data_IF_943903973790
#
_entry.id   IF_943903973790
#
_cell.length_a   1.000
_cell.length_b   1.000
_cell.length_c   1.000
_cell.angle_alpha   90.00
_cell.angle_beta   90.00
_cell.angle_gamma   90.00
#
_symmetry.space_group_name_H-M   'P 1'
#
loop_
_entity.id
_entity.type
_entity.pdbx_description
1 polymer ?
#
# COMPACT_ATOMS: atom_id res chain seq x y z
N UNK A 1 6.24 53.53 21.89
CA UNK A 1 5.84 52.90 22.81
C UNK A 1 6.68 51.77 22.95
N UNK A 2 7.17 50.95 23.59
CA UNK A 2 8.41 49.70 23.93
C UNK A 2 7.51 48.34 23.69
N UNK A 3 7.90 47.95 22.72
CA UNK A 3 7.29 46.49 22.36
C UNK A 3 7.71 45.88 23.44
N UNK A 4 6.90 45.52 24.52
CA UNK A 4 7.02 44.55 25.50
C UNK A 4 7.67 42.98 24.80
N UNK A 5 8.73 42.34 24.65
CA UNK A 5 9.00 41.09 24.37
C UNK A 5 8.07 40.25 25.70
N UNK A 6 7.60 39.08 24.72
CA UNK A 6 6.33 38.05 25.29
C UNK A 6 7.85 36.94 26.20
N UNK A 7 8.90 36.77 25.30
CA UNK A 7 9.38 35.42 25.89
C UNK A 7 10.76 35.73 26.31
N UNK A 8 11.38 35.39 27.18
CA UNK A 8 12.71 35.71 27.45
C UNK A 8 13.98 35.47 26.30
N UNK A 9 13.83 34.61 25.39
CA UNK A 9 14.41 34.08 24.32
C UNK A 9 14.00 34.83 23.04
N UNK A 10 15.21 35.29 22.00
CA UNK A 10 14.93 35.81 21.04
C UNK A 10 14.32 34.61 20.25
N UNK A 11 13.39 34.95 19.16
CA UNK A 11 13.09 34.05 18.22
C UNK A 11 13.96 34.26 17.13
N UNK A 12 13.73 32.92 16.20
CA UNK A 12 14.23 33.10 15.24
C UNK A 12 14.56 34.07 14.19
N UNK A 13 13.01 34.66 14.01
CA UNK A 13 13.08 35.70 12.98
C UNK A 13 13.91 36.73 13.77
N UNK A 14 13.33 37.22 14.94
CA UNK A 14 14.25 38.67 15.49
C UNK A 14 15.49 38.34 15.54
N UNK A 15 16.51 36.87 15.30
CA UNK A 15 17.67 36.97 15.31
C UNK A 15 17.87 37.82 13.68
N UNK A 16 17.28 37.04 12.59
CA UNK A 16 17.53 36.94 11.26
C UNK A 16 17.41 38.35 11.14
N UNK A 17 15.87 39.52 11.78
CA UNK A 17 16.25 40.96 11.87
C UNK A 17 17.48 41.42 12.09
N UNK A 18 17.96 41.43 13.22
CA UNK A 18 19.50 41.57 13.84
C UNK A 18 20.69 41.36 12.60
N UNK A 19 20.45 40.56 11.99
CA UNK A 19 21.63 39.91 11.07
C UNK A 19 21.38 41.02 9.81
N UNK A 20 19.92 40.96 9.30
CA UNK A 20 19.59 41.86 8.57
C UNK A 20 20.02 43.53 8.71
N UNK A 21 19.79 44.04 9.18
CA UNK A 21 20.09 45.22 9.70
C UNK A 21 21.47 45.66 9.96
N UNK A 22 22.37 44.84 10.31
CA UNK A 22 23.79 44.86 10.53
C UNK A 22 24.38 44.57 8.82
N UNK A 23 23.93 43.44 8.57
CA UNK A 23 24.19 43.02 7.08
C UNK A 23 24.28 44.61 6.07
N UNK A 24 22.95 45.13 5.85
CA UNK A 24 22.81 46.47 5.23
C UNK A 24 23.80 47.30 5.85
N UNK A 25 24.33 47.93 6.69
CA UNK A 25 24.93 48.29 7.31
C UNK A 25 26.51 48.40 7.23
N UNK A 26 26.64 47.07 6.64
CA UNK A 26 28.42 46.31 6.60
C UNK A 26 28.99 46.78 5.28
N UNK A 27 30.46 47.61 5.61
CA UNK A 27 31.13 48.27 4.48
C UNK A 27 32.32 47.54 4.46
N UNK A 28 33.02 46.83 3.09
CA UNK A 28 33.87 46.37 2.99
C UNK A 28 34.10 45.28 4.18
N UNK A 29 33.38 44.53 4.28
CA UNK A 29 33.30 43.71 5.36
C UNK A 29 33.33 43.79 6.86
N UNK A 30 33.30 45.11 6.97
CA UNK A 30 33.31 45.69 8.59
C UNK A 30 32.09 46.45 8.67
N UNK A 31 31.47 46.05 10.16
CA UNK A 31 30.79 47.14 10.53
C UNK A 31 31.23 48.24 11.26
N UNK A 32 30.95 49.55 10.31
CA UNK A 32 31.11 50.91 10.80
C UNK A 32 30.81 51.06 12.93
N UNK A 33 31.72 51.80 13.13
CA UNK A 33 31.68 51.83 14.45
C UNK A 33 30.29 52.86 15.17
N UNK A 34 29.75 51.69 16.10
CA UNK A 34 28.19 52.07 16.89
C UNK A 34 27.27 51.77 15.95
N UNK A 35 27.30 50.48 14.84
CA UNK A 35 25.89 50.10 14.13
C UNK A 35 25.56 49.37 14.88
N UNK A 36 26.02 48.43 16.21
CA UNK A 36 25.18 47.86 16.98
C UNK A 36 24.74 48.40 18.50
N UNK A 37 25.04 49.70 18.29
CA UNK A 37 24.42 50.69 18.78
C UNK A 37 22.93 51.02 18.50
N UNK A 38 22.91 51.33 17.40
CA UNK A 38 22.09 52.03 16.24
C UNK A 38 21.19 50.56 15.93
N UNK A 39 21.37 49.06 16.10
CA UNK A 39 21.09 48.36 16.15
C UNK A 39 19.86 48.34 17.57
N UNK A 40 20.79 47.63 18.14
CA UNK A 40 19.98 47.87 19.62
C UNK A 40 18.85 49.13 20.05
N UNK A 41 19.09 50.20 19.02
CA UNK A 41 18.09 51.25 19.50
C UNK A 41 16.82 50.87 18.52
N UNK A 42 17.30 50.44 17.61
CA UNK A 42 16.06 50.37 16.66
C UNK A 42 15.48 49.17 16.64
N UNK A 43 15.59 48.08 16.89
CA UNK A 43 14.93 46.86 17.28
C UNK A 43 14.77 46.57 19.00
N UNK A 44 15.11 47.49 19.74
CA UNK A 44 14.66 47.70 21.41
C UNK A 44 15.28 46.15 21.75
N UNK A 45 16.54 46.00 21.67
CA UNK A 45 17.67 45.14 21.97
C UNK A 45 18.64 45.33 22.88
N UNK A 46 19.38 44.69 23.75
CA UNK A 46 20.40 44.88 24.57
C UNK A 46 21.58 44.81 23.80
N UNK A 47 22.18 46.06 23.75
CA UNK A 47 23.76 46.09 23.03
C UNK A 47 24.55 44.46 22.82
N UNK A 48 24.48 44.02 23.89
CA UNK A 48 25.38 42.65 24.23
C UNK A 48 24.71 41.50 23.68
N UNK A 49 23.44 41.13 23.35
CA UNK A 49 22.36 40.44 22.78
C UNK A 49 22.89 40.60 21.22
N UNK A 50 22.69 41.96 20.47
CA UNK A 50 23.20 42.49 19.27
C UNK A 50 24.54 41.86 18.78
N UNK A 51 25.20 42.22 19.91
CA UNK A 51 26.91 42.13 20.02
C UNK A 51 27.24 40.78 19.26
N UNK A 52 26.94 39.46 20.47
CA UNK A 52 26.70 38.26 20.03
C UNK A 52 26.13 37.41 19.01
N UNK A 53 24.76 37.65 18.54
CA UNK A 53 24.40 37.74 17.36
C UNK A 53 25.30 38.26 16.43
N UNK A 54 25.80 39.53 16.08
CA UNK A 54 26.78 39.68 15.34
C UNK A 54 27.98 38.69 15.03
N UNK A 55 28.53 38.53 16.03
CA UNK A 55 29.45 37.91 16.51
C UNK A 55 29.34 36.41 15.70
N UNK A 56 28.27 35.69 16.32
CA UNK A 56 27.94 34.08 15.58
C UNK A 56 27.69 34.22 13.97
N UNK A 57 26.80 35.65 13.91
CA UNK A 57 26.90 35.33 12.18
C UNK A 57 28.14 35.71 11.28
N UNK A 58 29.02 36.48 12.01
CA UNK A 58 30.14 36.62 11.40
C UNK A 58 31.19 35.26 11.68
N UNK A 59 30.75 34.82 12.56
CA UNK A 59 32.24 33.47 12.31
C UNK A 59 31.28 32.45 11.97
N UNK A 60 29.87 32.22 12.04
CA UNK A 60 29.24 30.69 12.07
C UNK A 60 28.02 30.99 11.04
N UNK A 61 28.00 32.07 9.95
CA UNK A 61 26.68 32.53 9.22
C UNK A 61 25.25 32.30 9.83
N UNK A 62 25.30 31.92 11.11
CA UNK A 62 24.29 31.78 11.73
C UNK A 62 24.37 31.84 12.95
N UNK A 63 22.81 31.88 14.14
CA UNK A 63 22.52 32.17 15.22
C UNK A 63 21.78 30.91 15.45
N UNK A 64 21.70 29.77 15.46
CA UNK A 64 21.02 28.74 15.84
C UNK A 64 20.46 28.60 17.53
N UNK A 65 19.53 28.07 18.05
CA UNK A 65 19.75 27.80 19.48
C UNK A 65 20.02 26.59 19.66
N UNK A 66 21.37 26.82 20.67
CA UNK A 66 22.54 25.22 20.99
C UNK A 66 21.53 23.95 22.18
N UNK A 67 20.35 24.91 22.38
CA UNK A 67 19.48 23.78 23.03
C UNK A 67 19.36 22.29 23.00
N UNK A 68 18.78 22.20 20.99
CA UNK A 68 18.18 20.75 21.04
C UNK A 68 20.23 19.74 21.10
N UNK A 69 19.38 18.57 21.60
CA UNK A 69 20.18 17.86 22.26
C UNK A 69 21.10 17.89 23.64
N UNK A 70 21.19 19.58 24.16
CA UNK A 70 21.51 19.77 25.76
C UNK A 70 20.81 19.57 26.49
N UNK A 71 19.40 20.24 26.46
CA UNK A 71 18.41 20.27 27.11
C UNK A 71 16.86 19.51 27.04
N UNK A 72 16.76 19.15 28.00
CA UNK A 72 15.50 17.78 27.79
C UNK A 72 15.31 16.50 28.58
N UNK A 73 14.85 15.87 28.28
CA UNK A 73 14.78 14.69 29.37
C UNK A 73 15.53 13.51 27.94
N UNK A 74 17.09 12.93 28.87
CA UNK A 74 17.51 12.33 28.49
C UNK A 74 16.31 10.64 28.22
N UNK A 75 16.91 10.08 26.93
CA UNK A 75 16.54 9.01 26.70
C UNK A 75 16.91 7.76 27.47
N UNK A 76 15.74 6.56 27.49
CA UNK A 76 16.15 6.20 28.77
C UNK A 76 16.79 4.65 28.44
N UNK A 77 16.66 4.13 27.14
CA UNK A 77 17.32 3.19 26.03
C UNK A 77 17.15 3.79 24.86
N UNK A 78 18.63 3.57 24.58
CA UNK A 78 18.88 4.33 23.37
C UNK A 78 18.82 3.00 22.39
N UNK A 79 18.89 3.77 21.16
CA UNK A 79 18.17 3.21 19.82
C UNK A 79 19.34 1.79 19.52
N UNK A 80 20.30 1.62 19.83
CA UNK A 80 21.62 0.47 19.61
C UNK A 80 20.85 -0.49 20.85
N UNK A 81 21.05 -0.10 21.81
CA UNK A 81 20.00 -1.10 23.37
C UNK A 81 18.84 -1.85 22.51
N UNK A 82 18.43 -0.90 22.26
CA UNK A 82 16.52 -1.64 22.06
C UNK A 82 16.66 -2.44 20.64
N UNK A 83 17.51 -2.11 19.58
CA UNK A 83 17.83 -2.91 18.88
C UNK A 83 18.45 -4.38 19.17
N UNK A 84 19.84 -4.47 20.31
CA UNK A 84 19.98 -5.32 20.33
C UNK A 84 19.31 -6.61 21.30
N UNK A 85 18.63 -6.06 22.12
CA UNK A 85 17.54 -6.55 22.97
C UNK A 85 16.70 -7.51 22.14
N UNK A 86 15.97 -6.60 21.06
CA UNK A 86 15.20 -6.82 20.06
C UNK A 86 15.94 -8.68 18.89
N UNK A 87 17.17 -8.09 18.85
CA UNK A 87 18.04 -9.08 18.07
C UNK A 87 18.65 -10.26 18.60
N UNK A 88 18.05 -10.31 20.04
CA UNK A 88 18.35 -11.77 21.16
C UNK A 88 17.26 -12.38 21.34
N UNK A 89 15.71 -12.33 20.95
CA UNK A 89 14.69 -12.95 20.75
C UNK A 89 14.59 -13.76 19.75
N UNK A 90 13.71 -15.04 20.15
CA UNK A 90 13.54 -16.16 19.08
C UNK A 90 12.36 -15.27 18.14
N UNK A 91 12.61 -15.69 17.12
CA UNK A 91 11.67 -15.12 15.79
C UNK A 91 9.85 -15.25 16.54
N UNK A 92 10.08 -15.93 17.39
CA UNK A 92 8.30 -16.57 17.57
C UNK A 92 7.70 -15.36 18.16
N UNK A 93 8.88 -14.77 19.39
CA UNK A 93 8.35 -13.25 20.34
C UNK A 93 8.70 -12.78 19.53
N UNK A 94 9.28 -12.36 18.19
CA UNK A 94 9.24 -11.14 17.77
C UNK A 94 7.77 -10.69 16.56
N UNK A 95 6.88 -11.51 16.90
CA UNK A 95 5.68 -11.53 15.65
C UNK A 95 5.02 -10.26 15.95
N UNK A 96 4.70 -10.60 16.68
CA UNK A 96 4.01 -8.96 17.50
C UNK A 96 4.87 -7.83 17.98
N UNK A 97 4.39 -6.36 18.27
CA UNK A 97 4.94 -5.65 18.81
C UNK A 97 4.83 -5.74 20.51
N UNK A 98 3.57 -6.70 20.87
CA UNK A 98 3.05 -6.76 21.98
C UNK A 98 3.90 -7.82 22.62
N UNK A 99 4.09 -9.25 22.02
CA UNK A 99 5.11 -10.39 22.08
C UNK A 99 6.57 -9.52 22.66
N UNK A 100 7.46 -9.06 21.75
CA UNK A 100 8.53 -7.94 21.79
C UNK A 100 8.57 -7.33 23.11
N UNK A 101 7.22 -6.44 23.57
CA UNK A 101 7.47 -5.69 24.47
C UNK A 101 7.30 -6.54 25.75
N UNK A 102 6.67 -7.73 26.02
CA UNK A 102 6.48 -8.40 26.78
C UNK A 102 8.10 -9.27 27.08
N UNK A 103 8.76 -9.86 26.26
CA UNK A 103 9.58 -10.69 26.17
C UNK A 103 11.31 -9.79 26.52
N UNK A 104 11.08 -7.92 26.03
CA UNK A 104 12.38 -7.36 26.04
C UNK A 104 11.87 -6.44 27.34
N UNK A 105 10.46 -6.40 27.93
CA UNK A 105 10.40 -5.96 29.41
C UNK A 105 10.30 -4.31 28.98
N UNK A 106 10.10 -4.01 27.24
CA UNK A 106 10.25 -2.35 27.36
C UNK A 106 8.89 -2.09 26.86
N UNK A 107 8.29 -0.84 27.41
CA UNK A 107 6.44 -0.77 26.84
C UNK A 107 6.41 -0.61 25.82
N UNK A 108 5.08 -0.99 25.44
CA UNK A 108 4.55 -1.13 24.22
C UNK A 108 4.98 0.36 23.31
N UNK A 109 4.77 1.36 23.64
CA UNK A 109 5.11 2.59 23.47
C UNK A 109 6.80 3.29 23.28
N UNK A 110 7.37 2.33 23.69
CA UNK A 110 8.52 2.55 23.38
C UNK A 110 8.86 1.67 21.85
N UNK A 111 8.45 0.42 22.26
CA UNK A 111 8.61 -0.41 20.99
C UNK A 111 7.62 0.23 19.67
N UNK A 112 6.78 1.14 19.85
CA UNK A 112 5.56 1.82 18.85
C UNK A 112 6.33 3.07 18.25
N UNK A 113 7.72 4.05 19.18
CA UNK A 113 8.56 4.99 18.65
C UNK A 113 9.32 4.62 18.31
N UNK A 114 10.13 3.27 18.27
CA UNK A 114 11.01 2.98 17.53
C UNK A 114 11.11 2.07 16.58
N UNK A 115 9.81 1.71 16.28
CA UNK A 115 9.39 1.46 14.66
C UNK A 115 8.59 2.71 13.76
N UNK A 116 8.25 3.54 14.59
CA UNK A 116 7.98 4.80 13.88
C UNK A 116 9.03 5.65 13.38
N UNK A 117 10.46 5.90 14.30
CA UNK A 117 11.75 6.27 14.22
C UNK A 117 12.37 6.06 12.85
N UNK A 118 12.04 4.19 12.79
CA UNK A 118 12.66 3.87 11.43
C UNK A 118 13.95 2.66 12.71
N UNK A 119 14.29 2.81 13.91
CA UNK A 119 15.03 2.31 14.83
C UNK A 119 14.69 0.63 14.40
N UNK A 120 13.75 0.05 14.47
CA UNK A 120 13.47 -0.98 14.30
C UNK A 120 12.55 -0.98 12.78
N UNK A 121 12.50 -2.27 12.45
CA UNK A 121 11.40 -2.03 10.61
C UNK A 121 11.18 -3.09 10.65
N UNK A 122 9.66 -2.99 10.14
CA UNK A 122 9.08 -3.82 9.58
C UNK A 122 9.16 -5.26 8.64
N UNK A 123 9.92 -6.07 8.80
CA UNK A 123 10.24 -6.94 7.68
C UNK A 123 8.67 -7.90 6.91
N UNK A 124 8.25 -7.46 6.42
CA UNK A 124 7.04 -8.75 5.13
C UNK A 124 8.33 -9.35 4.86
N UNK A 125 8.46 -10.51 4.56
CA UNK A 125 8.35 -11.65 3.49
C UNK A 125 7.99 -11.41 2.36
N UNK A 126 8.33 -10.76 1.78
CA UNK A 126 7.31 -10.35 0.51
C UNK A 126 7.96 -12.04 -0.63
N UNK A 127 6.98 -12.71 -0.48
CA UNK A 127 7.40 -13.86 -1.38
C UNK A 127 7.72 -13.74 -2.84
N UNK A 128 8.79 -13.50 -3.12
CA UNK A 128 9.24 -13.10 -4.54
C UNK A 128 10.52 -14.03 -5.15
N UNK A 129 10.07 -15.45 -4.90
CA UNK A 129 11.55 -16.19 -5.23
C UNK A 129 11.97 -15.38 -6.77
N UNK A 130 13.54 -15.20 -6.61
CA UNK A 130 14.54 -15.16 -7.67
C UNK A 130 14.12 -15.85 -8.81
N UNK A 131 13.97 -15.51 -10.24
CA UNK A 131 13.48 -16.88 -11.08
C UNK A 131 14.98 -16.58 -11.96
N UNK A 132 15.47 -18.39 -12.25
CA UNK A 132 16.57 -18.49 -13.66
C UNK A 132 15.58 -18.28 -14.26
N UNK A 133 16.36 -18.40 -15.85
CA UNK A 133 15.87 -18.47 -16.93
C UNK A 133 14.98 -19.76 -16.98
N UNK A 134 15.40 -20.84 -16.42
CA UNK A 134 14.34 -22.13 -16.86
C UNK A 134 13.33 -21.88 -15.87
N UNK A 135 13.14 -21.49 -15.17
CA UNK A 135 12.02 -21.15 -13.87
C UNK A 135 10.72 -20.18 -14.99
N UNK A 136 11.43 -19.19 -15.56
CA UNK A 136 10.87 -18.02 -16.75
C UNK A 136 10.19 -19.01 -17.62
N UNK A 137 10.76 -20.13 -18.89
CA UNK A 137 10.52 -20.62 -19.70
C UNK A 137 9.01 -21.37 -19.03
N UNK A 138 9.46 -22.54 -18.03
CA UNK A 138 8.60 -23.42 -17.26
C UNK A 138 7.33 -22.66 -17.29
N UNK A 139 7.02 -21.30 -16.22
CA UNK A 139 6.24 -20.46 -16.41
C UNK A 139 5.44 -20.32 -17.05
N UNK A 140 6.19 -19.42 -18.66
CA UNK A 140 5.61 -19.60 -19.90
C UNK A 140 4.86 -21.24 -20.46
N UNK A 141 5.72 -21.68 -20.36
CA UNK A 141 4.72 -23.32 -20.38
C UNK A 141 3.55 -23.82 -19.96
N UNK A 142 3.44 -23.70 -18.82
CA UNK A 142 2.48 -23.38 -18.05
C UNK A 142 0.94 -22.98 -18.34
N UNK A 143 1.72 -21.41 -18.39
CA UNK A 143 0.43 -20.15 -19.22
C UNK A 143 0.22 -20.31 -20.86
N UNK A 144 0.64 -21.41 -20.85
CA UNK A 144 0.33 -21.28 -22.93
C UNK A 144 -0.89 -22.69 -22.60
N UNK A 145 -1.68 -23.55 -21.46
CA UNK A 145 -2.43 -24.26 -21.12
C UNK A 145 -3.72 -23.68 -21.17
N UNK A 146 -4.74 -23.63 -22.28
CA UNK A 146 -6.14 -23.32 -22.14
C UNK A 146 -6.93 -24.22 -21.55
N UNK A 147 -7.83 -24.39 -20.49
CA UNK A 147 -8.62 -24.81 -20.06
C UNK A 147 -10.44 -24.06 -20.35
N UNK A 148 -10.98 -25.34 -21.23
CA UNK A 148 -12.03 -24.85 -21.73
C UNK A 148 -13.28 -25.36 -20.50
N UNK A 149 -14.04 -24.91 -19.90
CA UNK A 149 -14.85 -25.22 -19.29
C UNK A 149 -16.23 -25.44 -19.57
N UNK A 150 -17.07 -26.64 -19.68
CA UNK A 150 -18.73 -26.47 -19.85
C UNK A 150 -19.30 -27.72 -19.01
N UNK A 151 -20.35 -27.53 -19.47
CA UNK A 151 -21.41 -28.35 -18.65
C UNK A 151 -21.37 -29.61 -19.23
N UNK A 152 -22.08 -30.70 -19.22
CA UNK A 152 -22.65 -32.05 -19.62
C UNK A 152 -22.83 -32.55 -20.72
N UNK A 153 -23.95 -31.38 -21.01
CA UNK A 153 -25.09 -31.34 -21.81
C UNK A 153 -25.13 -32.36 -23.15
N UNK A 154 -26.11 -33.20 -23.57
CA UNK A 154 -25.77 -33.91 -24.70
C UNK A 154 -24.94 -33.69 -26.03
N UNK A 155 -25.41 -32.40 -26.71
CA UNK A 155 -24.64 -31.38 -27.79
C UNK A 155 -23.46 -31.34 -27.57
N UNK A 156 -22.79 -30.83 -26.09
CA UNK A 156 -21.04 -30.58 -25.89
C UNK A 156 -20.29 -31.94 -25.69
N UNK A 157 -20.81 -33.17 -25.68
CA UNK A 157 -20.40 -34.47 -25.80
C UNK A 157 -19.24 -34.49 -27.02
N UNK A 158 -19.90 -33.60 -27.86
CA UNK A 158 -19.18 -33.60 -29.28
C UNK A 158 -18.02 -33.43 -29.63
N UNK A 159 -17.22 -32.44 -28.09
CA UNK A 159 -16.22 -31.99 -28.83
C UNK A 159 -15.23 -33.49 -27.84
N UNK A 160 -14.90 -33.93 -29.32
CA UNK A 160 -13.80 -34.69 -29.15
C UNK A 160 -12.36 -34.37 -29.09
N UNK A 161 -11.46 -35.07 -28.84
CA UNK A 161 -9.84 -34.83 -28.46
C UNK A 161 -9.42 -34.33 -30.13
N UNK A 162 -9.77 -35.35 -30.94
CA UNK A 162 -9.97 -34.68 -32.25
C UNK A 162 -10.16 -32.62 -32.93
N UNK A 163 -11.11 -32.88 -32.46
CA UNK A 163 -11.43 -30.98 -32.38
C UNK A 163 -9.85 -30.30 -31.49
N UNK A 164 -9.55 -30.56 -30.96
CA UNK A 164 -8.33 -30.54 -29.66
C UNK A 164 -6.95 -30.49 -30.52
N UNK A 165 -6.47 -31.24 -31.14
CA UNK A 165 -5.59 -31.47 -31.77
C UNK A 165 -5.90 -30.62 -32.80
N UNK A 166 -7.21 -30.72 -33.65
CA UNK A 166 -6.64 -29.49 -34.75
C UNK A 166 -6.70 -28.55 -34.34
N UNK A 167 -7.39 -27.78 -33.17
CA UNK A 167 -6.84 -26.98 -32.87
C UNK A 167 -5.57 -26.29 -32.63
N UNK A 168 -5.26 -26.92 -31.74
CA UNK A 168 -3.72 -27.20 -31.04
C UNK A 168 -2.55 -26.88 -32.39
N UNK A 169 -2.90 -27.77 -33.33
CA UNK A 169 -2.08 -27.71 -34.62
C UNK A 169 -2.30 -26.59 -35.45
N UNK A 170 -3.68 -25.66 -35.36
CA UNK A 170 -3.70 -24.41 -36.09
C UNK A 170 -2.33 -23.02 -34.92
N UNK A 171 -2.13 -23.61 -33.80
CA UNK A 171 -1.45 -22.78 -33.19
C UNK A 171 -0.06 -23.08 -32.53
N UNK A 172 1.17 -22.67 -33.43
CA UNK A 172 1.86 -22.97 -34.00
C UNK A 172 3.15 -22.88 -32.70
N UNK A 173 2.50 -21.98 -31.49
CA UNK A 173 3.70 -21.83 -30.33
C UNK A 173 3.49 -22.55 -29.02
N UNK A 174 3.03 -23.80 -29.33
CA UNK A 174 2.90 -24.76 -28.33
C UNK A 174 1.59 -24.49 -27.31
N UNK A 175 0.55 -24.13 -27.96
CA UNK A 175 -0.46 -24.05 -26.92
C UNK A 175 -1.27 -25.10 -26.58
N UNK A 176 -1.67 -26.01 -25.63
CA UNK A 176 -2.53 -26.65 -24.95
C UNK A 176 -3.75 -26.35 -24.85
N UNK A 177 -4.47 -27.36 -25.76
CA UNK A 177 -6.20 -26.80 -25.12
C UNK A 177 -7.18 -28.20 -24.91
N UNK A 178 -7.30 -27.90 -23.40
CA UNK A 178 -8.08 -29.15 -22.58
C UNK A 178 -9.71 -29.12 -22.64
N UNK A 179 -10.18 -29.60 -22.50
CA UNK A 179 -11.46 -29.57 -22.35
C UNK A 179 -12.32 -29.99 -21.02
N UNK A 180 -12.36 -29.32 -19.91
CA UNK A 180 -12.67 -29.81 -18.62
C UNK A 180 -14.14 -29.84 -18.63
N UNK A 181 -14.95 -31.29 -18.14
CA UNK A 181 -16.25 -31.81 -18.03
C UNK A 181 -16.31 -31.28 -16.58
N UNK A 182 -17.67 -30.65 -16.34
CA UNK A 182 -18.40 -30.59 -14.98
C UNK A 182 -19.02 -31.88 -14.18
N UNK A 183 -18.86 -31.82 -13.12
CA UNK A 183 -19.39 -33.00 -12.21
C UNK A 183 -21.26 -32.92 -12.69
N UNK A 184 -21.74 -33.52 -12.73
CA UNK A 184 -23.11 -33.61 -13.13
C UNK A 184 -23.91 -32.39 -11.89
N UNK A 185 -24.89 -32.09 -12.63
CA UNK A 185 -25.70 -30.94 -11.65
C UNK A 185 -25.24 -30.54 -11.00
N UNK A 186 -24.13 -29.52 -11.42
CA UNK A 186 -23.19 -28.76 -10.41
C UNK A 186 -23.17 -27.36 -11.45
N UNK A 187 -24.61 -26.72 -11.44
CA UNK A 187 -24.32 -25.23 -12.23
C UNK A 187 -23.45 -24.50 -11.28
N UNK A 188 -23.35 -24.39 -10.06
CA UNK A 188 -22.65 -23.34 -8.82
C UNK A 188 -21.50 -23.67 -9.21
N UNK A 189 -20.43 -24.52 -9.65
CA UNK A 189 -19.08 -24.80 -10.25
C UNK A 189 -18.84 -24.02 -11.46
N UNK A 190 -19.79 -23.53 -12.44
CA UNK A 190 -19.93 -22.95 -14.24
C UNK A 190 -19.59 -21.40 -13.13
N UNK A 191 -18.48 -20.73 -13.81
CA UNK A 191 -18.24 -19.23 -13.97
C UNK A 191 -19.59 -18.38 -14.49
N UNK A 192 -20.44 -19.28 -15.96
CA UNK A 192 -21.17 -19.04 -16.40
C UNK A 192 -22.61 -18.36 -15.70
N UNK A 193 -23.03 -19.56 -15.31
CA UNK A 193 -24.28 -20.14 -14.25
C UNK A 193 -24.15 -19.43 -13.27
N UNK A 194 -23.57 -19.39 -12.40
CA UNK A 194 -23.04 -19.09 -11.10
C UNK A 194 -23.52 -17.58 -10.81
N UNK A 195 -22.63 -16.61 -11.76
CA UNK A 195 -23.37 -15.09 -11.94
C UNK A 195 -23.03 -13.97 -13.13
N UNK A 196 -22.26 -14.87 -14.19
CA UNK A 196 -22.23 -14.28 -15.54
C UNK A 196 -23.57 -13.85 -15.82
N UNK A 197 -24.32 -15.03 -16.22
CA UNK A 197 -25.48 -14.97 -17.13
C UNK A 197 -26.76 -14.19 -16.30
N UNK A 198 -26.67 -14.06 -14.56
CA UNK A 198 -26.91 -13.72 -14.01
C UNK A 198 -27.12 -12.19 -13.91
N UNK A 199 -25.63 -11.94 -14.09
CA UNK A 199 -25.44 -10.21 -14.06
C UNK A 199 -26.09 -10.05 -15.60
N UNK A 200 -25.65 -10.08 -16.50
CA UNK A 200 -26.20 -9.32 -17.78
C UNK A 200 -28.05 -9.67 -18.06
N UNK A 201 -28.55 -10.60 -17.34
CA UNK A 201 -29.92 -10.83 -17.17
C UNK A 201 -30.29 -9.65 -16.67
N UNK A 202 -29.72 -9.27 -15.12
CA UNK A 202 -30.17 -8.20 -14.58
C UNK A 202 -30.21 -6.48 -15.22
N UNK A 203 -28.86 -6.68 -15.83
CA UNK A 203 -28.99 -5.74 -16.90
C UNK A 203 -29.90 -5.40 -17.99
N UNK A 204 -30.05 -6.71 -18.50
CA UNK A 204 -31.01 -6.79 -19.81
C UNK A 204 -32.40 -6.75 -19.28
N UNK A 205 -33.07 -6.89 -18.19
CA UNK A 205 -34.08 -6.60 -17.56
C UNK A 205 -34.39 -5.24 -17.38
N UNK A 206 -33.54 -4.26 -17.00
CA UNK A 206 -33.73 -2.64 -17.50
C UNK A 206 -33.82 -2.11 -18.83
N UNK A 207 -34.02 -2.95 -20.07
CA UNK A 207 -34.66 -2.65 -21.36
C UNK A 207 -35.85 -3.33 -21.27
N UNK A 208 -37.00 -2.56 -21.56
CA UNK A 208 -38.19 -3.09 -22.34
C UNK A 208 -37.80 -3.64 -24.06
N UNK A 209 -38.17 -5.28 -24.01
CA UNK A 209 -37.77 -5.86 -25.51
C UNK A 209 -39.51 -6.50 -25.19
N UNK A 210 -39.70 -6.17 -26.48
CA UNK A 210 -41.09 -6.88 -27.23
C UNK A 210 -40.75 -7.82 -28.40
N UNK A 211 -40.03 -8.40 -29.08
CA UNK A 211 -39.57 -8.91 -29.75
C UNK A 211 -38.24 -9.63 -29.52
N UNK A 212 -37.87 -10.78 -30.36
CA UNK A 212 -36.84 -11.59 -29.95
C UNK A 212 -35.58 -11.12 -30.29
N UNK A 213 -35.74 -9.82 -31.59
CA UNK A 213 -34.90 -8.87 -31.89
C UNK A 213 -33.96 -7.86 -30.73
N UNK A 214 -35.17 -7.58 -30.23
CA UNK A 214 -35.19 -6.20 -29.05
C UNK A 214 -34.02 -7.62 -27.65
N UNK A 215 -34.71 -8.52 -27.52
CA UNK A 215 -33.69 -9.04 -26.39
C UNK A 215 -32.63 -9.51 -26.56
N UNK A 216 -32.37 -10.03 -28.36
CA UNK A 216 -30.63 -9.83 -28.41
C UNK A 216 -30.08 -8.82 -28.27
N UNK A 217 -30.53 -7.60 -29.05
CA UNK A 217 -30.19 -6.60 -28.72
C UNK A 217 -29.42 -6.11 -27.34
N UNK A 218 -30.83 -6.18 -26.49
CA UNK A 218 -30.37 -6.00 -25.01
C UNK A 218 -29.64 -6.31 -24.48
N UNK A 219 -29.30 -7.76 -24.63
CA UNK A 219 -28.68 -8.94 -24.08
C UNK A 219 -26.79 -8.46 -24.92
N UNK A 220 -26.75 -8.03 -25.90
CA UNK A 220 -25.46 -7.54 -26.45
C UNK A 220 -25.10 -6.44 -25.93
N UNK A 221 -25.96 -5.41 -25.68
CA UNK A 221 -25.36 -4.23 -25.23
C UNK A 221 -25.43 -4.28 -23.16
N UNK A 222 -26.15 -5.41 -22.81
CA UNK A 222 -25.81 -5.61 -21.40
C UNK A 222 -24.48 -6.27 -21.30
N UNK A 223 -23.93 -6.84 -22.33
CA UNK A 223 -22.71 -7.18 -22.57
C UNK A 223 -21.50 -6.79 -22.44
N UNK A 224 -21.70 -5.60 -23.26
CA UNK A 224 -21.19 -4.35 -23.50
C UNK A 224 -21.53 -3.62 -22.46
N UNK A 225 -22.42 -3.47 -21.69
CA UNK A 225 -21.91 -2.44 -20.59
C UNK A 225 -21.50 -3.41 -19.21
N UNK A 226 -21.23 -4.58 -19.49
CA UNK A 226 -20.86 -5.51 -17.81
C UNK A 226 -19.40 -4.93 -17.63
N UNK A 227 -19.08 -4.51 -16.56
CA UNK A 227 -17.69 -4.37 -16.01
C UNK A 227 -16.84 -5.20 -15.91
N UNK A 228 -15.74 -5.44 -16.39
CA UNK A 228 -14.65 -6.76 -16.26
C UNK A 228 -14.73 -6.97 -14.74
N UNK A 229 -14.51 -5.60 -13.74
CA UNK A 229 -14.75 -5.91 -12.38
C UNK A 229 -15.81 -6.45 -11.71
N UNK A 230 -17.41 -6.96 -12.51
CA UNK A 230 -18.25 -7.70 -11.95
C UNK A 230 -18.05 -9.41 -12.33
N UNK A 231 -17.14 -9.40 -13.83
CA UNK A 231 -16.66 -10.76 -13.81
C UNK A 231 -15.34 -11.15 -12.46
N UNK A 232 -14.48 -10.42 -12.42
CA UNK A 232 -13.31 -10.56 -11.14
C UNK A 232 -14.20 -11.17 -10.03
N UNK A 233 -15.68 -10.42 -9.91
CA UNK A 233 -16.50 -10.89 -8.65
C UNK A 233 -17.12 -12.25 -8.57
N UNK A 234 -17.40 -12.94 -9.79
CA UNK A 234 -17.78 -13.86 -10.26
C UNK A 234 -16.59 -15.22 -10.13
N UNK A 235 -15.74 -14.43 -10.50
CA UNK A 235 -14.54 -15.59 -10.00
C UNK A 235 -14.23 -15.95 -8.60
N UNK A 236 -14.20 -14.31 -8.11
CA UNK A 236 -14.32 -14.81 -6.75
C UNK A 236 -15.12 -15.39 -5.96
N UNK A 237 -16.47 -15.59 -6.16
CA UNK A 237 -17.43 -16.51 -5.75
C UNK A 237 -17.73 -17.71 -6.26
N UNK A 238 -16.62 -18.20 -6.97
CA UNK A 238 -16.34 -19.39 -7.39
C UNK A 238 -15.66 -20.34 -6.84
N UNK A 239 -14.47 -19.72 -6.50
CA UNK A 239 -13.16 -19.98 -5.71
C UNK A 239 -13.87 -20.41 -3.97
N UNK A 240 -14.88 -19.30 -3.47
CA UNK A 240 -15.52 -19.71 -2.29
C UNK A 240 -15.97 -20.34 -2.51
N UNK A 241 -17.05 -21.04 -3.45
CA UNK A 241 -18.10 -22.13 -3.48
C UNK A 241 -17.43 -23.29 -3.93
N UNK A 242 -16.37 -22.86 -4.46
CA UNK A 242 -15.30 -24.55 -4.14
C UNK A 242 -14.74 -24.89 -2.83
N UNK A 243 -14.32 -23.82 -2.23
CA UNK A 243 -14.03 -24.43 -0.79
C UNK A 243 -15.13 -24.66 -0.10
N UNK A 244 -16.48 -24.45 -0.31
CA UNK A 244 -16.96 -24.47 0.66
C UNK A 244 -18.00 -26.06 -0.06
N UNK A 245 -18.05 -26.07 -0.93
CA UNK A 245 -18.39 -27.68 -1.43
C UNK A 245 -17.04 -28.81 -0.73
N UNK A 246 -15.77 -28.12 -0.99
CA UNK A 246 -14.76 -28.93 -0.19
C UNK A 246 -15.05 -29.17 1.67
N UNK A 247 -15.30 -28.35 1.95
CA UNK A 247 -16.06 -28.16 3.78
C UNK A 247 -16.74 -28.79 4.09
N UNK A 248 -18.03 -29.33 2.94
CA UNK A 248 -19.16 -29.62 3.09
C UNK A 248 -19.33 -31.53 2.54
N UNK A 249 -18.11 -31.53 1.80
CA UNK A 249 -17.92 -32.62 1.37
C UNK A 249 -18.58 -33.24 0.19
N UNK A 250 -18.69 -31.80 -0.42
CA UNK A 250 -19.36 -32.00 -1.89
C UNK A 250 -20.95 -32.15 -1.79
N UNK A 251 -21.43 -31.55 -0.71
CA UNK A 251 -23.26 -31.54 -0.40
C UNK A 251 -23.51 -30.11 -0.31
N UNK A 252 -24.48 -29.38 -0.96
CA UNK A 252 -25.08 -28.39 -1.54
C UNK A 252 -25.92 -27.73 -0.38
N UNK A 253 -26.14 -28.14 1.00
CA UNK A 253 -26.85 -27.55 1.87
C UNK A 253 -25.59 -26.64 2.65
N UNK A 254 -25.24 -25.29 2.08
CA UNK A 254 -24.77 -24.36 2.59
C UNK A 254 -25.01 -22.99 2.20
N UNK A 255 -24.83 -22.33 3.24
CA UNK A 255 -24.99 -20.70 2.60
C UNK A 255 -23.84 -20.20 2.04
N UNK A 256 -24.16 -19.42 0.92
CA UNK A 256 -23.41 -18.62 0.39
C UNK A 256 -22.54 -17.39 1.10
N UNK A 257 -21.27 -16.87 1.73
CA UNK A 257 -20.61 -16.44 2.54
C UNK A 257 -20.96 -14.74 1.81
N UNK A 258 -21.21 -13.89 2.61
CA UNK A 258 -20.75 -12.39 2.30
C UNK A 258 -18.88 -12.13 1.99
N UNK A 259 -19.16 -12.19 0.78
CA UNK A 259 -17.32 -11.72 0.34
C UNK A 259 -17.33 -10.52 0.41
N UNK A 260 -16.31 -10.16 1.24
CA UNK A 260 -16.01 -8.60 1.26
C UNK A 260 -15.35 -8.69 -0.22
N UNK A 261 -15.76 -8.51 -1.20
CA UNK A 261 -14.94 -8.69 -2.43
C UNK A 261 -14.02 -7.48 -3.07
N UNK A 262 -14.54 -6.40 -2.71
CA UNK A 262 -13.45 -5.53 -3.04
C UNK A 262 -12.12 -5.32 -2.26
N UNK A 263 -12.27 -5.98 -0.97
CA UNK A 263 -11.08 -6.30 -0.70
C UNK A 263 -10.39 -6.91 -0.76
N UNK A 264 -10.57 -8.34 -1.26
CA UNK A 264 -9.83 -9.28 -1.91
C UNK A 264 -8.89 -8.70 -2.83
N UNK A 265 -10.09 -7.64 -3.80
CA UNK A 265 -9.25 -7.10 -5.21
C UNK A 265 -8.09 -6.51 -4.73
N UNK A 266 -8.07 -6.17 -3.92
CA UNK A 266 -6.71 -4.65 -3.81
C UNK A 266 -5.75 -5.84 -2.50
N UNK A 267 -5.80 -7.13 -2.39
CA UNK A 267 -4.54 -7.69 -1.93
C UNK A 267 -4.15 -8.36 -2.73
#
# INVERSE_FOLDING_TARGET
MAISRANRELTTDDKTEVVKYLQDRMSLGKLPRGSIKAAAAALNLNRKTVSGIGKACLTQGSSPSKKAGRVGRKLRYTPEHVTQLVQELPQEERSTMRDIATATGLTMGTICRNLKSGTLERRSSRLKPLLTDENRTERIDVSKRVVIQHDNASPHASVSDGVLDAIQAHFADGWEFRVRRQPPNSPDLNVLDLGFFASIQALQYKSVSRTVDDVIRSTLAAFDELSEEKLDNVFLTLQAVMRIVLEHNGDNHFRLPHLHKEAMRRA
#
